data_IF_968084841648
#
_entry.id   IF_968084841648
#
_cell.length_a   1.000
_cell.length_b   1.000
_cell.length_c   1.000
_cell.angle_alpha   90.00
_cell.angle_beta   90.00
_cell.angle_gamma   90.00
#
_symmetry.space_group_name_H-M   'P 1'
#
loop_
_entity.id
_entity.type
_entity.pdbx_description
1 polymer ?
#
# COMPACT_ATOMS: atom_id res chain seq x y z
N UNK A 1 14.07 -12.30 -18.17
CA UNK A 1 13.84 -12.61 -16.26
C UNK A 1 13.21 -11.25 -15.84
N UNK A 2 11.67 -11.48 -15.62
CA UNK A 2 11.14 -10.05 -15.02
C UNK A 2 11.26 -9.47 -13.99
N UNK A 3 12.14 -8.42 -14.08
CA UNK A 3 12.28 -7.56 -12.43
C UNK A 3 11.43 -6.84 -12.66
N UNK A 4 10.48 -6.53 -13.30
CA UNK A 4 9.60 -5.13 -13.57
C UNK A 4 8.64 -5.44 -12.46
N UNK A 5 8.47 -4.44 -11.56
CA UNK A 5 7.46 -3.88 -10.13
C UNK A 5 6.51 -3.11 -10.98
N UNK A 6 5.69 -3.20 -11.22
CA UNK A 6 4.41 -2.28 -11.41
C UNK A 6 3.52 -1.36 -10.08
N UNK A 7 3.10 -0.58 -9.86
CA UNK A 7 2.30 0.17 -8.91
C UNK A 7 0.62 0.14 -9.73
N UNK A 8 0.01 -0.38 -8.51
CA UNK A 8 -1.95 0.00 -9.49
C UNK A 8 -2.06 0.37 -8.22
N UNK A 9 -2.85 1.32 -8.47
CA UNK A 9 -4.14 1.89 -7.54
C UNK A 9 -4.77 1.16 -6.95
N UNK A 10 -4.77 1.16 -5.66
CA UNK A 10 -6.09 0.04 -4.62
C UNK A 10 -7.27 0.49 -5.01
N UNK A 11 -8.45 -0.64 -5.72
CA UNK A 11 -9.59 -0.78 -5.77
C UNK A 11 -10.34 -1.58 -5.40
N UNK A 12 -11.35 -1.66 -6.09
CA UNK A 12 -12.35 -2.73 -5.43
C UNK A 12 -12.00 -4.42 -6.56
N UNK A 13 -11.11 -4.13 -7.50
CA UNK A 13 -10.47 -5.47 -8.27
C UNK A 13 -9.41 -6.27 -7.67
N UNK A 14 -8.54 -5.47 -6.44
CA UNK A 14 -7.02 -5.41 -5.71
C UNK A 14 -7.23 -5.48 -4.13
N UNK A 15 -7.75 -5.16 -3.43
CA UNK A 15 -8.02 -4.57 -1.71
C UNK A 15 -8.09 -5.70 -1.06
N UNK A 16 -8.57 -6.93 -1.33
CA UNK A 16 -8.89 -8.58 -0.88
C UNK A 16 -7.50 -8.74 -0.94
N UNK A 17 -6.70 -8.92 -1.79
CA UNK A 17 -5.54 -9.44 -1.89
C UNK A 17 -4.33 -8.55 -1.23
N UNK A 18 -4.16 -7.18 -1.18
CA UNK A 18 -3.59 -6.52 -0.45
C UNK A 18 -3.94 -7.20 0.94
N UNK A 19 -5.05 -7.14 1.67
CA UNK A 19 -5.63 -7.84 3.24
C UNK A 19 -4.92 -9.20 3.33
N UNK A 20 -4.64 -9.99 2.31
CA UNK A 20 -4.05 -10.98 2.53
C UNK A 20 -3.22 -11.55 2.63
N UNK A 21 -2.10 -9.74 2.03
CA UNK A 21 -0.86 -9.74 2.60
C UNK A 21 -0.11 -10.25 3.29
N UNK A 22 0.38 -11.51 3.59
CA UNK A 22 1.31 -11.80 4.75
C UNK A 22 2.62 -11.52 5.07
N UNK A 23 2.33 -10.87 6.23
CA UNK A 23 4.24 -10.40 6.80
C UNK A 23 4.99 -11.57 7.10
N UNK A 24 5.80 -11.37 6.65
CA UNK A 24 7.24 -12.18 6.96
C UNK A 24 7.12 -12.42 8.08
N UNK A 25 7.95 -13.58 8.62
CA UNK A 25 8.45 -13.45 10.16
C UNK A 25 9.20 -12.58 10.67
N UNK A 26 8.50 -11.70 11.79
CA UNK A 26 9.35 -10.73 12.56
C UNK A 26 9.07 -9.40 12.10
N UNK A 27 8.29 -9.24 10.28
CA UNK A 27 7.78 -8.15 10.17
C UNK A 27 6.61 -7.47 10.73
N UNK A 28 5.84 -8.20 11.48
CA UNK A 28 4.97 -7.71 11.98
C UNK A 28 4.60 -6.31 13.29
N UNK A 29 6.37 -6.33 13.57
CA UNK A 29 7.28 -5.53 14.47
C UNK A 29 7.45 -3.83 13.96
N UNK A 30 7.24 -3.95 12.61
CA UNK A 30 7.88 -3.01 11.91
C UNK A 30 6.43 -1.79 10.60
N UNK A 31 5.60 -3.15 10.55
CA UNK A 31 4.45 -2.69 9.70
C UNK A 31 2.96 -2.88 10.30
N UNK A 32 2.56 -1.46 9.91
CA UNK A 32 0.88 -1.87 10.22
C UNK A 32 0.19 -3.20 9.43
N UNK A 33 -0.65 -3.62 10.21
CA UNK A 33 -1.51 -4.56 9.41
C UNK A 33 -2.36 -3.84 8.29
N UNK A 34 -2.22 -4.84 7.11
CA UNK A 34 -2.74 -4.22 6.09
C UNK A 34 -3.82 -3.67 5.55
N UNK A 35 -4.93 -4.40 6.59
CA UNK A 35 -6.43 -4.07 6.62
C UNK A 35 -6.17 -2.78 7.60
N UNK A 36 -5.82 -2.13 8.71
CA UNK A 36 -5.45 -0.99 9.38
C UNK A 36 -4.78 0.07 8.84
N UNK A 37 -3.90 -0.35 7.76
CA UNK A 37 -3.40 0.57 7.03
C UNK A 37 -4.36 1.30 5.40
N UNK A 38 -4.88 0.25 4.95
CA UNK A 38 -6.24 0.79 3.75
C UNK A 38 -7.69 1.45 4.30
N UNK A 39 -8.05 0.61 6.16
CA UNK A 39 -8.55 1.85 6.67
C UNK A 39 -8.32 2.96 6.53
N UNK A 40 -7.29 3.07 6.98
CA UNK A 40 -7.16 4.58 7.20
C UNK A 40 -6.64 5.12 5.94
N UNK A 41 -6.35 4.99 3.97
CA UNK A 41 -6.48 5.26 3.19
C UNK A 41 -7.89 5.38 2.93
N UNK A 42 -9.03 4.75 3.32
CA UNK A 42 -10.53 4.97 3.36
C UNK A 42 -10.75 6.53 4.42
N UNK A 43 -10.43 6.49 5.13
CA UNK A 43 -10.51 7.70 6.08
C UNK A 43 -9.88 9.00 5.55
N UNK A 44 -8.58 8.92 5.43
CA UNK A 44 -8.05 9.93 4.75
C UNK A 44 -7.94 10.34 3.25
N UNK A 45 -9.27 9.77 2.23
CA UNK A 45 -9.23 9.40 1.36
C UNK A 45 -9.05 10.60 0.19
N UNK A 46 -8.75 12.10 0.83
CA UNK A 46 -8.29 12.92 0.19
C UNK A 46 -7.22 13.59 -0.06
N UNK A 47 -6.61 12.79 0.77
CA UNK A 47 -4.88 13.02 1.11
C UNK A 47 -3.98 11.91 0.67
N UNK A 48 -4.76 10.69 1.02
CA UNK A 48 -3.98 8.91 0.87
C UNK A 48 -4.48 8.48 -0.06
N UNK A 49 -3.51 7.71 -1.08
CA UNK A 49 -3.43 7.01 -2.23
C UNK A 49 -2.79 5.84 -1.88
N UNK A 50 -3.17 4.33 -1.54
CA UNK A 50 -3.00 3.20 -1.82
C UNK A 50 -2.51 2.49 -3.51
N UNK A 51 -1.55 2.60 -3.48
CA UNK A 51 -0.97 1.02 -4.48
C UNK A 51 -0.24 0.21 -4.15
N UNK A 52 -1.28 -0.85 -4.85
CA UNK A 52 0.02 -2.36 -4.79
C UNK A 52 1.01 -2.39 -5.47
N UNK A 53 1.65 -3.26 -5.33
CA UNK A 53 2.95 -3.79 -5.51
C UNK A 53 2.83 -4.69 -6.56
N UNK A 54 3.19 -4.81 -8.03
CA UNK A 54 2.82 -6.29 -8.44
C UNK A 54 4.12 -6.71 -9.00
N UNK A 55 4.62 -7.69 -9.12
CA UNK A 55 5.31 -8.70 -9.98
C UNK A 55 4.59 -9.52 -11.03
N UNK A 56 4.66 -8.68 -11.92
CA UNK A 56 3.97 -9.65 -12.92
C UNK A 56 2.46 -9.59 -12.92
N UNK A 57 1.55 -10.67 -12.09
CA UNK A 57 0.14 -10.49 -12.25
C UNK A 57 0.13 -10.80 -10.86
N UNK A 58 1.10 -10.98 -10.14
CA UNK A 58 1.04 -11.30 -8.32
C UNK A 58 1.30 -9.44 -7.51
N UNK A 59 0.31 -9.62 -6.47
CA UNK A 59 0.26 -8.86 -5.41
C UNK A 59 1.76 -8.97 -4.55
N UNK A 60 3.00 -8.62 -4.39
CA UNK A 60 4.04 -8.90 -3.59
C UNK A 60 4.19 -8.08 -2.52
N UNK A 61 2.78 -6.39 -2.24
CA UNK A 61 3.05 -5.81 -1.24
C UNK A 61 2.46 -4.38 -1.53
N UNK A 62 2.26 -3.47 -0.62
CA UNK A 62 1.75 -2.11 -1.16
C UNK A 62 2.77 -0.75 -0.42
N UNK A 63 2.32 0.37 -1.02
CA UNK A 63 2.88 1.10 -0.24
C UNK A 63 1.23 2.39 -0.81
N UNK A 64 1.63 3.22 0.55
CA UNK A 64 0.82 4.32 0.60
C UNK A 64 1.48 5.51 0.46
N UNK A 65 1.15 6.43 -0.43
CA UNK A 65 1.14 7.95 -0.75
C UNK A 65 0.21 9.07 0.20
N UNK A 66 1.12 9.90 0.53
CA UNK A 66 0.16 10.70 1.14
C UNK A 66 0.39 12.23 0.65
N UNK A 67 -0.34 13.08 0.42
CA UNK A 67 0.25 14.41 0.07
C UNK A 67 -0.50 15.60 1.65
N UNK A 68 0.71 15.78 1.68
CA UNK A 68 1.08 16.78 2.48
C UNK A 68 0.81 17.92 2.41
N UNK A 69 -0.50 18.51 2.88
CA UNK A 69 -1.14 20.26 2.79
C UNK A 69 -0.12 21.51 3.14
N UNK A 70 0.28 20.87 3.97
CA UNK A 70 1.16 22.22 4.91
C UNK A 70 2.76 22.48 4.31
N UNK A 71 3.27 21.23 4.03
CA UNK A 71 4.58 21.11 2.99
C UNK A 71 4.19 21.24 1.59
N UNK A 72 3.19 20.98 1.55
CA UNK A 72 2.77 20.73 -0.10
C UNK A 72 3.53 19.77 -0.74
N UNK A 73 3.98 18.28 -0.73
CA UNK A 73 4.58 17.47 -1.01
C UNK A 73 4.19 16.21 -0.81
N UNK A 74 4.06 15.68 -1.73
CA UNK A 74 4.15 13.85 -1.38
C UNK A 74 5.29 13.11 -0.63
N UNK A 75 4.27 12.37 0.05
CA UNK A 75 5.33 11.25 0.86
C UNK A 75 5.13 10.01 1.00
N UNK A 76 5.88 8.91 1.66
CA UNK A 76 5.76 7.66 1.46
C UNK A 76 5.27 7.75 2.66
N UNK A 77 4.09 6.91 3.06
CA UNK A 77 3.34 7.24 5.01
C UNK A 77 3.26 6.23 4.97
N UNK A 78 3.55 4.48 4.79
CA UNK A 78 3.51 3.20 4.85
C UNK A 78 3.90 2.45 3.64
N UNK A 79 4.99 1.77 3.48
CA UNK A 79 5.42 0.34 2.36
C UNK A 79 5.20 -1.03 3.12
N UNK A 80 4.82 -1.96 2.50
CA UNK A 80 5.21 -3.32 3.34
C UNK A 80 5.68 -4.18 2.07
#
# INVERSE_FOLDING_TARGET
MDKELTLKKVDESNFIECFNLKLGDGQDKFVSHPIRSLAQAYVYYNQCTPFAIYKSTIIVGYVMVIYDYDEETYNIWKIQ
#
